data_IF_316317750013
#
_entry.id   IF_316317750013
#
_cell.length_a   1.000
_cell.length_b   1.000
_cell.length_c   1.000
_cell.angle_alpha   90.00
_cell.angle_beta   90.00
_cell.angle_gamma   90.00
#
_symmetry.space_group_name_H-M   'P 1'
#
loop_
_entity.id
_entity.type
_entity.pdbx_description
1 polymer ?
#
# COMPACT_ATOMS: atom_id res chain seq x y z
N UNK A 1 19.26 11.21 -25.92
CA UNK A 1 19.08 11.40 -24.43
C UNK A 1 20.00 10.41 -23.85
N UNK A 2 20.94 10.88 -23.05
CA UNK A 2 21.96 9.82 -21.92
C UNK A 2 21.01 8.83 -20.94
N UNK A 3 20.83 7.24 -21.32
CA UNK A 3 19.91 6.91 -20.76
C UNK A 3 21.34 5.91 -19.46
N UNK A 4 21.35 6.98 -18.75
CA UNK A 4 22.26 6.49 -17.38
C UNK A 4 21.62 5.51 -16.71
N UNK A 5 22.62 4.71 -16.68
CA UNK A 5 22.49 3.47 -16.41
C UNK A 5 22.07 3.49 -14.67
N UNK A 6 21.16 2.93 -13.94
CA UNK A 6 20.62 3.19 -12.69
C UNK A 6 21.51 2.11 -12.21
N UNK A 7 22.61 2.23 -11.76
CA UNK A 7 23.37 1.45 -10.37
C UNK A 7 22.25 0.32 -10.17
N UNK A 8 23.67 -0.72 -9.78
CA UNK A 8 23.05 -1.52 -9.14
C UNK A 8 22.88 -1.40 -7.64
N UNK A 9 21.81 -2.33 -7.31
CA UNK A 9 21.17 -2.24 -6.30
C UNK A 9 22.35 -3.42 -4.99
N UNK A 10 22.29 -1.79 -4.07
CA UNK A 10 23.23 -2.03 -2.94
C UNK A 10 22.97 -2.55 -1.44
N UNK A 11 23.01 -3.36 -0.97
CA UNK A 11 22.15 -4.17 0.68
C UNK A 11 22.87 -3.42 1.62
N UNK A 12 24.30 -2.95 0.87
CA UNK A 12 24.97 -2.08 2.01
C UNK A 12 24.53 -0.90 2.35
N UNK A 13 24.22 0.17 0.89
CA UNK A 13 23.62 1.27 1.33
C UNK A 13 21.84 1.53 1.96
N UNK A 14 22.13 2.92 2.13
CA UNK A 14 21.18 3.12 3.01
C UNK A 14 19.60 2.90 1.83
N UNK A 15 18.56 2.29 2.37
CA UNK A 15 17.01 1.98 2.24
C UNK A 15 16.07 2.77 2.15
N UNK A 16 15.20 3.14 1.76
CA UNK A 16 14.01 4.05 1.94
C UNK A 16 12.66 2.69 1.71
N UNK A 17 12.54 2.43 2.56
CA UNK A 17 11.70 0.91 2.61
C UNK A 17 9.75 1.95 2.71
N UNK A 18 9.40 2.32 1.19
CA UNK A 18 8.15 2.53 1.08
C UNK A 18 7.10 1.13 1.00
N UNK A 19 6.32 0.83 2.03
CA UNK A 19 5.39 -0.13 2.40
C UNK A 19 3.82 0.12 1.49
N UNK A 20 3.13 -0.41 0.92
CA UNK A 20 2.18 -0.39 1.15
C UNK A 20 1.60 -1.28 2.65
N UNK A 21 0.04 -1.00 2.57
CA UNK A 21 -0.70 -1.17 3.94
C UNK A 21 -1.51 -2.38 3.91
N UNK A 22 -2.61 -2.10 2.87
CA UNK A 22 -3.34 -3.32 3.10
C UNK A 22 -3.14 -4.62 2.17
N UNK A 23 -3.55 -5.87 2.57
CA UNK A 23 -2.44 -6.67 2.07
C UNK A 23 -1.51 -6.84 1.59
N UNK A 24 -0.60 -6.00 2.53
CA UNK A 24 1.22 -5.44 1.93
C UNK A 24 1.27 -5.65 3.49
N UNK A 25 1.65 -4.88 4.49
CA UNK A 25 1.62 -4.85 5.97
C UNK A 25 0.78 -5.90 6.96
N UNK A 26 -0.86 -5.25 6.47
CA UNK A 26 -1.84 -6.75 6.63
C UNK A 26 -1.83 -7.47 6.30
N UNK A 27 -2.34 -8.37 6.27
CA UNK A 27 -2.69 -9.89 5.49
C UNK A 27 -3.78 -9.59 4.66
N UNK A 28 -4.71 -8.53 4.93
CA UNK A 28 -5.92 -7.93 3.88
C UNK A 28 -6.45 -6.73 4.09
N UNK A 29 -7.15 -6.42 3.05
CA UNK A 29 -7.92 -5.05 3.15
C UNK A 29 -8.62 -5.07 4.77
N UNK A 30 -8.27 -4.21 5.41
CA UNK A 30 -8.61 -3.16 6.17
C UNK A 30 -9.71 -2.51 6.80
N UNK A 31 -10.62 -1.77 5.34
CA UNK A 31 -11.77 -1.81 5.11
C UNK A 31 -12.74 -1.75 5.89
N UNK A 32 -13.24 -2.72 6.00
CA UNK A 32 -14.11 -3.73 6.79
C UNK A 32 -13.99 -3.27 8.06
N UNK A 33 -12.90 -3.57 8.49
CA UNK A 33 -12.69 -3.26 9.97
C UNK A 33 -13.14 -1.61 10.23
N UNK A 34 -12.23 -0.75 9.25
CA UNK A 34 -12.67 0.52 9.83
C UNK A 34 -14.12 0.87 9.44
N UNK A 35 -15.44 0.50 8.54
CA UNK A 35 -16.57 0.27 8.67
C UNK A 35 -17.03 -0.02 9.77
N UNK A 36 -16.35 -1.66 10.29
CA UNK A 36 -17.41 -1.94 11.67
C UNK A 36 -17.14 -0.85 12.69
N UNK A 37 -16.07 -0.28 13.32
CA UNK A 37 -15.91 0.79 14.14
C UNK A 37 -16.96 1.53 14.13
N UNK A 38 -17.49 2.26 12.86
CA UNK A 38 -18.45 2.76 12.91
C UNK A 38 -19.94 2.78 12.78
N UNK A 39 -20.06 1.17 12.50
CA UNK A 39 -20.82 -0.01 12.67
C UNK A 39 -21.04 0.28 14.58
N UNK A 40 -20.26 -0.03 15.09
CA UNK A 40 -20.31 -0.08 17.03
C UNK A 40 -20.32 1.27 17.31
N UNK A 41 -19.98 2.57 16.81
CA UNK A 41 -20.51 3.41 17.54
C UNK A 41 -21.41 4.18 17.12
N UNK A 42 -22.29 3.47 16.45
CA UNK A 42 -23.94 4.26 15.60
C UNK A 42 -24.62 3.25 15.33
N UNK A 43 -25.30 2.19 16.37
CA UNK A 43 -25.96 0.82 16.31
C UNK A 43 -27.05 0.96 15.22
N UNK A 44 -27.67 2.41 15.61
CA UNK A 44 -29.22 2.58 14.93
C UNK A 44 -28.81 2.86 13.64
N UNK A 45 -27.60 3.11 13.34
CA UNK A 45 -27.72 4.01 11.85
C UNK A 45 -27.09 2.58 10.99
N UNK A 46 -27.98 2.45 9.51
CA UNK A 46 -27.63 1.40 8.98
C UNK A 46 -26.32 1.43 8.36
N UNK A 47 -25.37 1.20 9.15
CA UNK A 47 -24.24 1.15 8.38
C UNK A 47 -23.82 0.13 7.69
N UNK A 48 -23.76 -1.20 7.80
CA UNK A 48 -23.57 -2.61 6.64
C UNK A 48 -24.87 -1.97 5.48
N UNK A 49 -25.89 -1.85 5.42
CA UNK A 49 -26.55 -1.64 4.12
C UNK A 49 -26.46 -0.35 3.45
N UNK A 50 -25.42 0.58 3.87
CA UNK A 50 -24.92 1.51 3.38
C UNK A 50 -23.71 1.37 2.54
N UNK A 51 -22.89 0.33 3.62
CA UNK A 51 -21.52 0.08 3.04
C UNK A 51 -21.85 -1.04 2.06
N UNK A 52 -22.88 -2.34 2.02
CA UNK A 52 -23.65 -3.09 0.90
C UNK A 52 -23.74 -2.21 -0.46
N UNK A 53 -24.58 -1.08 0.00
CA UNK A 53 -24.62 -0.39 -1.27
C UNK A 53 -23.77 -0.16 -1.70
N UNK A 54 -23.11 0.88 -1.19
CA UNK A 54 -21.65 1.85 -1.83
C UNK A 54 -19.98 1.12 -2.40
N UNK A 55 -20.48 -0.41 -1.55
CA UNK A 55 -19.31 -1.55 -2.39
C UNK A 55 -19.73 -2.04 -3.29
N UNK A 56 -21.18 -2.45 -3.96
CA UNK A 56 -21.97 -2.82 -4.73
C UNK A 56 -21.52 -1.89 -6.07
N UNK A 57 -22.10 -0.03 -6.13
CA UNK A 57 -22.14 -0.09 -6.95
C UNK A 57 -20.27 0.73 -6.96
N UNK A 58 -19.78 0.71 -6.54
CA UNK A 58 -18.22 1.04 -6.83
C UNK A 58 -17.69 -0.35 -7.99
N UNK A 59 -17.85 -1.71 -7.47
CA UNK A 59 -18.02 -2.81 -7.71
C UNK A 59 -18.23 -2.64 -9.45
N UNK A 60 -19.67 -2.30 -9.89
CA UNK A 60 -20.55 -1.79 -11.27
C UNK A 60 -19.71 -1.01 -12.03
N UNK A 61 -19.36 0.27 -11.03
CA UNK A 61 -18.74 1.24 -12.03
C UNK A 61 -17.47 0.83 -12.47
N UNK A 62 -16.84 -0.11 -11.90
CA UNK A 62 -15.48 -0.76 -11.81
C UNK A 62 -14.97 -1.51 -13.47
N UNK A 63 -16.04 -2.64 -12.96
CA UNK A 63 -16.57 -3.19 -13.98
C UNK A 63 -16.89 -2.61 -15.13
N UNK A 64 -17.63 -1.82 -15.13
CA UNK A 64 -17.87 -1.06 -16.89
C UNK A 64 -16.94 0.05 -17.18
N UNK A 65 -16.42 0.68 -16.18
CA UNK A 65 -15.12 1.26 -16.79
C UNK A 65 -14.45 0.42 -17.36
N UNK A 66 -13.54 -0.65 -17.08
CA UNK A 66 -12.99 -1.55 -17.38
C UNK A 66 -13.26 -1.95 -18.45
N UNK A 67 -14.52 -2.34 -19.00
CA UNK A 67 -14.87 -3.24 -20.14
C UNK A 67 -14.81 -2.11 -21.17
N UNK A 68 -14.97 -0.16 -20.73
CA UNK A 68 -14.68 0.15 -21.51
C UNK A 68 -13.27 0.70 -21.84
N UNK A 69 -11.92 1.04 -21.04
CA UNK A 69 -10.77 1.28 -20.87
C UNK A 69 -9.94 -0.29 -21.77
N UNK A 70 -10.73 -1.40 -21.64
CA UNK A 70 -10.38 -2.32 -22.13
C UNK A 70 -10.65 -3.67 -22.96
N UNK A 71 -11.56 -2.82 -23.51
CA UNK A 71 -12.83 -3.48 -24.58
C UNK A 71 -12.64 -5.26 -24.86
N UNK A 72 -13.32 -6.29 -25.19
CA UNK A 72 -13.04 -7.73 -25.11
C UNK A 72 -12.04 -8.21 -23.50
N UNK A 73 -11.46 -7.50 -22.59
CA UNK A 73 -10.47 -8.23 -21.68
C UNK A 73 -9.19 -7.56 -22.24
N UNK A 74 -8.66 -6.68 -23.56
CA UNK A 74 -7.98 -6.60 -23.92
C UNK A 74 -6.90 -5.57 -23.19
N UNK A 75 -6.16 -6.03 -22.06
CA UNK A 75 -5.33 -5.30 -21.36
C UNK A 75 -3.81 -4.74 -21.91
N UNK A 76 -3.84 -3.63 -21.62
CA UNK A 76 -2.34 -3.51 -22.48
C UNK A 76 -1.37 -4.54 -21.88
N UNK A 77 -0.06 -4.84 -23.21
CA UNK A 77 0.74 -5.40 -23.24
C UNK A 77 2.30 -4.27 -22.88
N UNK A 78 1.87 -2.96 -22.74
CA UNK A 78 3.00 -2.35 -22.46
C UNK A 78 3.58 -1.46 -20.97
N UNK A 79 3.71 -1.39 -20.45
CA UNK A 79 3.91 -0.68 -19.12
C UNK A 79 3.33 0.89 -18.95
N UNK A 80 3.60 1.59 -20.33
CA UNK A 80 3.68 3.00 -20.64
C UNK A 80 1.42 2.88 -20.78
N UNK A 81 1.29 1.64 -21.67
CA UNK A 81 -0.17 1.18 -21.53
C UNK A 81 -0.74 1.18 -20.55
N UNK A 82 -0.15 -0.04 -19.61
CA UNK A 82 -0.72 0.06 -18.03
C UNK A 82 -1.07 1.18 -16.83
N UNK A 83 0.15 1.82 -17.38
CA UNK A 83 -0.01 3.10 -16.51
C UNK A 83 -1.18 4.22 -17.30
N UNK A 84 -1.53 4.34 -18.22
CA UNK A 84 -2.43 4.94 -19.43
C UNK A 84 -3.97 4.41 -18.71
N UNK A 85 -3.71 3.20 -18.62
CA UNK A 85 -5.58 2.46 -18.39
C UNK A 85 -5.58 2.85 -16.73
N UNK A 86 -4.91 2.54 -16.45
CA UNK A 86 -4.94 3.07 -14.54
C UNK A 86 -5.07 4.44 -14.26
N UNK A 87 -4.89 5.43 -15.36
CA UNK A 87 -4.99 6.81 -15.17
C UNK A 87 -6.45 6.92 -15.44
N UNK A 88 -6.85 5.73 -16.45
CA UNK A 88 -8.17 5.99 -17.00
C UNK A 88 -9.32 5.12 -15.86
N UNK A 89 -8.65 4.08 -15.15
CA UNK A 89 -9.58 4.30 -14.11
C UNK A 89 -9.72 5.24 -12.76
N UNK A 90 -9.15 5.95 -12.45
CA UNK A 90 -8.96 6.51 -11.65
C UNK A 90 -10.41 7.87 -11.16
N UNK A 91 -10.99 8.24 -12.22
CA UNK A 91 -12.62 8.78 -12.37
C UNK A 91 -13.63 7.56 -11.34
N UNK A 92 -13.08 5.90 -11.53
CA UNK A 92 -13.96 4.91 -10.81
C UNK A 92 -13.81 5.21 -9.22
N UNK A 93 -12.38 5.51 -9.27
CA UNK A 93 -12.15 5.43 -7.61
C UNK A 93 -12.45 6.96 -6.91
N UNK A 94 -12.47 7.97 -7.69
CA UNK A 94 -12.97 9.15 -7.15
C UNK A 94 -14.65 8.90 -6.72
N UNK A 95 -14.76 8.42 -7.93
CA UNK A 95 -17.00 8.36 -7.48
C UNK A 95 -17.26 7.37 -6.11
N UNK A 96 -16.26 5.98 -5.70
CA UNK A 96 -16.29 5.26 -4.74
C UNK A 96 -16.07 6.28 -3.66
N UNK A 97 -14.94 7.33 -3.99
CA UNK A 97 -14.82 8.25 -2.40
C UNK A 97 -15.80 9.54 -2.20
N UNK A 98 -16.63 9.90 -3.10
CA UNK A 98 -17.60 11.13 -3.02
C UNK A 98 -19.00 9.57 -2.54
N UNK A 99 -18.80 8.52 -2.63
CA UNK A 99 -20.06 7.59 -2.44
C UNK A 99 -20.22 7.70 -1.15
N UNK A 100 -18.95 6.82 -0.67
CA UNK A 100 -18.33 6.43 0.57
C UNK A 100 -18.53 7.92 1.80
N UNK A 101 -18.13 8.89 1.12
CA UNK A 101 -18.34 10.41 1.90
C UNK A 101 -19.86 10.97 1.98
N UNK A 102 -20.49 10.93 0.76
CA UNK A 102 -22.28 10.76 1.18
C UNK A 102 -23.06 9.95 1.77
N UNK A 103 -22.33 8.91 2.36
CA UNK A 103 -23.21 7.83 2.44
C UNK A 103 -23.24 7.85 4.57
N UNK A 104 -22.44 8.93 4.91
CA UNK A 104 -22.72 9.33 6.09
C UNK A 104 -22.03 7.84 7.14
N UNK A 105 -21.26 6.95 6.37
CA UNK A 105 -21.11 6.05 6.76
C UNK A 105 -19.80 6.24 8.03
N UNK A 106 -18.44 7.29 7.93
CA UNK A 106 -18.15 7.92 8.51
C UNK A 106 -18.49 9.41 9.52
N UNK A 107 -19.64 9.52 9.07
CA UNK A 107 -19.52 10.95 9.96
C UNK A 107 -20.55 10.83 11.14
N UNK A 108 -19.65 11.62 12.17
CA UNK A 108 -19.77 11.08 14.02
C UNK A 108 -18.62 10.44 14.36
N UNK A 109 -17.54 9.78 13.37
CA UNK A 109 -16.27 9.55 14.51
C UNK A 109 -15.01 10.00 14.32
N UNK A 110 -14.62 9.71 16.54
CA UNK A 110 -14.02 10.54 16.76
C UNK A 110 -12.64 9.75 16.77
N UNK A 111 -11.57 10.29 17.33
CA UNK A 111 -10.38 9.49 17.21
C UNK A 111 -10.09 8.80 18.03
N UNK A 112 -11.07 9.00 19.35
CA UNK A 112 -10.71 8.03 20.40
C UNK A 112 -11.95 6.57 20.01
N UNK A 113 -13.25 6.95 19.04
CA UNK A 113 -13.14 5.62 18.54
C UNK A 113 -12.51 4.87 17.63
N UNK A 114 -12.07 5.49 16.91
CA UNK A 114 -10.91 5.17 15.95
C UNK A 114 -9.88 4.40 16.67
N UNK A 115 -9.24 4.68 17.86
CA UNK A 115 -8.33 4.19 18.89
C UNK A 115 -8.65 2.90 19.42
N UNK A 116 -9.86 2.93 20.56
CA UNK A 116 -10.60 1.89 20.62
C UNK A 116 -10.49 0.79 19.52
N UNK A 117 -11.07 1.31 18.61
CA UNK A 117 -11.64 0.06 17.70
C UNK A 117 -10.56 -0.54 16.51
N UNK A 118 -9.42 0.45 16.24
CA UNK A 118 -8.45 0.10 15.95
C UNK A 118 -7.53 -1.43 16.46
N UNK A 119 -7.56 -1.09 18.33
CA UNK A 119 -7.21 -2.16 19.27
C UNK A 119 -7.98 -3.35 18.90
N UNK A 120 -9.23 -2.75 19.37
CA UNK A 120 -10.14 -4.53 19.51
C UNK A 120 -9.93 -5.03 17.65
N UNK A 121 -9.73 -4.41 17.06
CA UNK A 121 -9.51 -5.00 15.18
C UNK A 121 -8.60 -5.80 15.66
N UNK A 122 -7.60 -5.64 16.19
CA UNK A 122 -5.94 -5.98 16.35
C UNK A 122 -6.38 -7.19 16.97
N UNK A 123 -6.70 -6.89 18.44
CA UNK A 123 -7.02 -8.21 19.33
C UNK A 123 -8.45 -8.67 19.29
N UNK A 124 -8.98 -9.17 18.23
CA UNK A 124 -10.36 -9.64 16.99
C UNK A 124 -9.32 -10.43 16.22
N UNK A 125 -7.98 -10.17 15.82
CA UNK A 125 -7.59 -10.30 14.50
C UNK A 125 -8.41 -9.75 13.16
N UNK A 126 -9.26 -9.07 13.14
CA UNK A 126 -10.07 -8.79 11.98
C UNK A 126 -9.01 -7.56 11.00
N UNK A 127 -8.00 -6.73 11.81
CA UNK A 127 -6.72 -6.35 11.09
C UNK A 127 -5.48 -7.25 11.78
N UNK A 128 -4.96 -8.33 10.98
CA UNK A 128 -3.86 -8.96 11.35
C UNK A 128 -2.70 -8.50 10.50
N UNK A 129 -1.57 -8.17 11.04
CA UNK A 129 -0.09 -8.08 10.94
C UNK A 129 0.60 -9.08 9.56
N UNK A 130 1.45 -8.84 8.30
CA UNK A 130 1.74 -9.81 7.88
C UNK A 130 3.09 -10.45 8.75
N UNK A 131 3.65 -11.92 8.86
CA UNK A 131 3.96 -12.06 9.71
C UNK A 131 5.80 -11.43 9.15
N UNK A 132 6.28 -11.73 10.43
CA UNK A 132 7.97 -11.31 10.00
C UNK A 132 7.53 -9.47 10.40
N UNK A 133 6.70 -8.81 10.05
CA UNK A 133 6.51 -7.27 9.94
C UNK A 133 6.99 -6.36 10.78
N UNK A 134 6.86 -7.21 12.28
CA UNK A 134 7.03 -6.43 13.47
C UNK A 134 9.06 -6.67 13.54
N UNK A 135 9.28 -8.00 13.32
CA UNK A 135 10.54 -8.22 13.54
C UNK A 135 11.52 -7.19 12.94
N UNK A 136 10.97 -6.96 11.14
CA UNK A 136 11.75 -6.21 10.08
C UNK A 136 11.61 -5.08 10.55
N UNK A 137 10.39 -4.32 11.22
CA UNK A 137 10.74 -3.20 11.55
C UNK A 137 11.51 -2.48 12.63
N UNK A 138 11.40 -3.10 13.78
CA UNK A 138 12.64 -3.55 14.65
C UNK A 138 14.04 -3.33 14.64
N UNK A 139 13.87 -4.41 13.35
CA UNK A 139 16.01 -4.47 12.82
C UNK A 139 15.84 -3.16 11.85
N UNK A 140 15.09 -3.04 11.19
CA UNK A 140 15.35 -1.53 10.59
C UNK A 140 15.70 -0.55 11.52
N UNK A 141 14.73 0.12 12.64
CA UNK A 141 14.72 0.67 13.21
C UNK A 141 16.14 0.70 14.40
N UNK A 142 16.25 -0.49 14.73
CA UNK A 142 17.42 -0.50 15.58
C UNK A 142 18.74 -0.47 14.94
N UNK A 143 18.79 -1.37 14.05
CA UNK A 143 20.14 -2.15 13.28
C UNK A 143 20.27 -1.38 12.21
N UNK A 144 19.89 -0.52 11.28
CA UNK A 144 19.98 -0.07 10.46
C UNK A 144 19.22 1.49 10.11
N UNK A 145 19.98 1.85 11.08
CA UNK A 145 19.62 3.70 11.74
C UNK A 145 19.39 4.36 10.57
N UNK A 146 19.85 4.27 9.29
CA UNK A 146 20.55 5.19 8.03
C UNK A 146 19.46 5.03 7.16
N UNK A 147 18.78 3.87 7.08
CA UNK A 147 17.54 3.48 6.54
C UNK A 147 16.24 4.29 7.06
N UNK A 148 15.55 4.49 5.88
CA UNK A 148 14.14 5.13 6.19
C UNK A 148 13.30 3.98 6.26
N UNK A 149 11.63 4.01 6.56
CA UNK A 149 10.47 3.44 6.91
C UNK A 149 9.41 4.91 6.81
N UNK A 150 8.46 4.30 5.07
CA UNK A 150 7.26 5.18 5.19
C UNK A 150 6.40 4.18 4.45
N UNK A 151 5.49 4.55 5.37
CA UNK A 151 3.67 3.67 4.70
C UNK A 151 2.86 4.40 3.70
N UNK A 152 2.88 3.91 2.95
CA UNK A 152 2.23 4.63 1.36
C UNK A 152 0.91 4.11 1.39
N UNK A 153 -0.28 4.48 1.16
CA UNK A 153 -1.34 3.83 1.28
C UNK A 153 -2.82 4.26 0.55
N UNK A 154 -3.47 3.82 -0.03
CA UNK A 154 -5.29 4.16 -0.86
C UNK A 154 -6.38 4.20 0.59
N UNK A 155 -5.60 3.70 1.82
CA UNK A 155 -6.60 3.40 2.85
C UNK A 155 -7.18 5.21 3.19
N UNK A 156 -8.49 5.10 3.71
CA UNK A 156 -9.08 6.35 3.80
C UNK A 156 -9.00 6.88 5.49
N UNK A 157 -8.61 5.97 6.66
CA UNK A 157 -7.42 6.95 7.90
C UNK A 157 -6.68 6.84 7.58
N UNK A 158 -5.84 7.85 8.04
CA UNK A 158 -4.07 7.57 8.64
C UNK A 158 -3.87 7.72 10.07
N UNK A 159 -5.15 8.17 10.58
CA UNK A 159 -5.26 7.54 12.23
C UNK A 159 -5.46 6.44 12.88
N UNK A 160 -6.45 5.79 11.62
CA UNK A 160 -6.72 4.04 11.79
C UNK A 160 -5.32 3.19 11.73
N UNK A 161 -4.72 2.94 10.76
CA UNK A 161 -3.11 2.68 10.18
C UNK A 161 -2.42 3.18 11.64
N UNK A 162 -2.36 4.33 11.95
CA UNK A 162 -1.26 4.27 13.30
C UNK A 162 -1.74 3.86 14.16
N UNK A 163 -3.19 3.85 14.68
CA UNK A 163 -3.95 3.30 16.01
C UNK A 163 -3.52 2.03 15.96
N UNK A 164 -3.57 1.16 14.62
CA UNK A 164 -3.36 -0.48 14.35
C UNK A 164 -1.90 -1.07 14.79
N UNK A 165 -1.18 -0.01 14.12
CA UNK A 165 0.38 0.02 14.80
C UNK A 165 0.95 -0.02 16.09
N UNK A 166 0.16 0.92 16.81
CA UNK A 166 0.45 1.38 18.15
C UNK A 166 -0.28 0.53 18.97
N UNK A 167 -1.34 -0.20 18.59
CA UNK A 167 -1.70 -1.68 19.18
C UNK A 167 -1.30 -2.79 19.17
N UNK A 168 -0.18 -3.05 18.09
CA UNK A 168 0.61 -4.19 17.33
C UNK A 168 1.67 -3.53 18.30
N UNK A 169 2.18 -2.82 19.44
CA UNK A 169 3.35 -2.60 19.97
C UNK A 169 4.42 -2.14 19.03
N UNK A 170 4.02 -1.30 17.58
CA UNK A 170 4.76 -0.80 17.08
C UNK A 170 4.65 0.96 17.16
N UNK A 171 5.06 1.15 18.36
CA UNK A 171 4.91 2.56 18.94
C UNK A 171 5.67 3.52 18.18
N UNK A 172 6.37 3.50 17.41
CA UNK A 172 7.77 4.24 16.90
C UNK A 172 7.55 4.90 15.40
N UNK A 173 6.88 4.62 14.70
CA UNK A 173 5.58 5.16 13.82
C UNK A 173 5.60 6.36 13.66
N UNK A 174 6.28 7.44 13.70
CA UNK A 174 5.58 8.78 13.44
C UNK A 174 4.65 9.30 12.74
N UNK A 175 3.29 10.08 12.57
CA UNK A 175 2.44 10.16 11.94
C UNK A 175 2.74 10.85 10.50
N UNK A 176 3.87 11.57 10.58
CA UNK A 176 4.45 11.96 9.25
C UNK A 176 5.07 10.72 8.20
N UNK A 177 5.36 9.45 8.88
CA UNK A 177 5.59 8.04 7.85
C UNK A 177 4.43 7.40 7.53
N UNK A 178 2.75 7.94 7.59
CA UNK A 178 1.88 7.37 7.37
C UNK A 178 1.56 8.15 6.24
N UNK A 179 2.00 7.78 4.96
CA UNK A 179 1.24 8.71 3.24
C UNK A 179 -0.10 7.77 3.29
N UNK A 180 -1.42 7.67 3.85
CA UNK A 180 -2.66 7.82 3.33
C UNK A 180 -3.67 9.04 3.19
N UNK A 181 -5.04 8.51 2.92
CA UNK A 181 -6.31 9.37 3.15
C UNK A 181 -6.29 9.71 4.54
N UNK A 182 -7.32 10.68 4.90
CA UNK A 182 -7.80 11.30 6.08
C UNK A 182 -9.62 11.03 6.27
N UNK A 183 -9.60 10.80 7.76
CA UNK A 183 -11.26 11.40 7.86
C UNK A 183 -11.13 12.67 7.96
N UNK A 184 -11.68 13.88 7.57
CA UNK A 184 -12.15 14.78 8.05
C UNK A 184 -12.14 15.63 9.25
N UNK A 185 -11.31 16.41 10.00
CA UNK A 185 -11.29 16.82 11.29
C UNK A 185 -10.97 15.90 12.48
N UNK A 186 -10.59 14.50 11.72
CA UNK A 186 -9.79 13.80 13.28
C UNK A 186 -8.56 14.42 13.43
N UNK A 187 -7.59 15.29 12.72
CA UNK A 187 -6.31 15.52 12.97
C UNK A 187 -6.77 16.61 13.93
N UNK A 188 -7.86 17.09 13.79
CA UNK A 188 -8.16 18.64 14.51
C UNK A 188 -8.68 18.03 16.07
N UNK A 189 -8.95 16.51 16.17
CA UNK A 189 -9.29 15.60 17.39
C UNK A 189 -11.11 16.27 17.50
N UNK A 190 -11.30 16.93 16.27
CA UNK A 190 -12.96 17.36 16.22
C UNK A 190 -13.63 15.98 15.64
N UNK A 191 -15.04 15.46 15.40
CA UNK A 191 -16.25 14.80 15.32
C UNK A 191 -16.38 14.86 13.47
N UNK A 192 -15.34 13.95 13.02
CA UNK A 192 -15.49 13.88 11.49
C UNK A 192 -17.05 13.82 10.58
N UNK A 193 -17.11 14.68 9.50
CA UNK A 193 -18.45 14.76 8.97
C UNK A 193 -18.75 13.61 8.28
N UNK A 194 -17.41 12.63 7.98
CA UNK A 194 -17.32 11.22 7.19
C UNK A 194 -16.86 11.70 5.55
N UNK A 195 -16.10 12.96 5.40
CA UNK A 195 -15.98 13.38 4.61
C UNK A 195 -14.77 12.56 4.44
N UNK A 196 -13.71 11.88 3.16
CA UNK A 196 -12.76 11.51 2.81
C UNK A 196 -11.40 12.77 2.15
N UNK A 197 -10.52 13.06 3.05
CA UNK A 197 -9.64 14.77 2.56
C UNK A 197 -7.84 13.70 2.80
N UNK A 198 -7.41 14.19 2.08
CA UNK A 198 -5.66 13.97 2.12
C UNK A 198 -5.32 14.03 3.76
N UNK A 199 -4.64 13.86 4.03
CA UNK A 199 -4.00 13.61 5.43
C UNK A 199 -3.26 15.18 5.21
N UNK A 200 -2.59 14.98 6.35
CA UNK A 200 -1.88 16.70 6.89
C UNK A 200 -1.03 16.70 6.22
N UNK A 201 -0.08 15.59 6.02
CA UNK A 201 1.15 15.70 5.34
C UNK A 201 1.24 14.95 3.87
N UNK A 202 0.20 15.34 3.39
CA UNK A 202 0.28 14.47 1.93
C UNK A 202 0.03 15.46 0.53
N UNK A 203 0.72 16.67 1.30
CA UNK A 203 1.18 17.94 0.52
C UNK A 203 -0.58 18.29 -0.22
N UNK A 204 -1.50 17.82 0.03
CA UNK A 204 -2.98 18.52 -0.17
C UNK A 204 -3.67 17.49 -1.44
N UNK A 205 -3.28 16.35 -1.60
CA UNK A 205 -3.78 15.64 -2.11
C UNK A 205 -4.55 13.83 -2.09
N UNK A 206 -5.61 13.66 -2.33
CA UNK A 206 -5.72 12.53 -2.31
C UNK A 206 -5.12 11.14 -3.33
N UNK A 207 -4.96 10.09 -2.40
CA UNK A 207 -4.06 8.87 -2.56
C UNK A 207 -5.16 7.62 -3.15
N UNK A 208 -5.67 7.87 -4.46
CA UNK A 208 -6.25 6.46 -4.60
C UNK A 208 -6.17 5.79 -5.77
N UNK A 209 -4.75 6.10 -6.69
CA UNK A 209 -4.30 5.44 -7.75
C UNK A 209 -3.02 5.26 -7.48
N UNK A 210 -2.36 4.13 -8.37
CA UNK A 210 -1.24 3.78 -8.80
C UNK A 210 -0.43 5.01 -9.08
N UNK A 211 -0.96 6.44 -9.86
CA UNK A 211 -0.12 7.49 -10.46
C UNK A 211 -0.01 7.82 -9.26
N UNK A 212 -1.06 8.16 -8.35
CA UNK A 212 -1.26 8.82 -6.74
C UNK A 212 -0.06 8.44 -6.14
N UNK A 213 0.30 7.16 -5.85
CA UNK A 213 1.48 6.57 -4.88
C UNK A 213 2.29 7.12 -5.83
N UNK A 214 2.94 6.96 -7.36
CA UNK A 214 4.16 7.21 -8.15
C UNK A 214 4.24 8.75 -7.53
N UNK A 215 3.55 9.16 -7.85
CA UNK A 215 4.10 11.19 -7.86
C UNK A 215 3.78 11.48 -5.95
N UNK A 216 3.57 10.67 -5.47
CA UNK A 216 4.08 10.88 -3.90
C UNK A 216 5.56 10.21 -3.96
N UNK A 217 5.58 9.09 -3.95
CA UNK A 217 7.03 8.47 -3.88
C UNK A 217 8.10 9.25 -4.52
N UNK A 218 7.93 9.79 -6.06
CA UNK A 218 8.52 10.97 -6.31
C UNK A 218 8.69 11.75 -5.82
N UNK A 219 8.14 12.69 -5.32
CA UNK A 219 8.45 13.84 -4.00
C UNK A 219 8.81 13.52 -2.72
N UNK A 220 9.45 12.31 -2.60
CA UNK A 220 10.27 11.64 -1.26
C UNK A 220 11.57 11.99 -2.05
N UNK A 221 11.96 12.63 -3.02
CA UNK A 221 13.40 12.41 -3.55
C UNK A 221 14.23 13.26 -3.07
N UNK A 222 14.10 13.80 -1.57
CA UNK A 222 15.06 14.64 -0.70
C UNK A 222 15.62 13.70 0.23
N UNK A 223 14.85 12.22 0.33
CA UNK A 223 15.68 10.80 0.69
C UNK A 223 17.06 10.35 0.31
N UNK A 224 17.98 10.52 1.15
CA UNK A 224 19.12 10.18 0.44
C UNK A 224 19.38 8.04 0.46
N UNK A 225 19.14 7.40 -0.54
CA UNK A 225 19.33 5.71 -0.45
C UNK A 225 18.51 5.33 -1.60
N UNK A 226 18.86 4.34 -1.79
CA UNK A 226 17.93 3.01 -2.67
C UNK A 226 16.26 2.95 -1.76
N UNK A 227 15.88 3.42 -3.12
CA UNK A 227 13.89 3.03 -3.12
C UNK A 227 13.45 1.63 -2.90
N UNK A 228 13.52 1.16 -2.17
CA UNK A 228 12.59 0.08 -1.94
C UNK A 228 10.38 -0.05 -1.62
N UNK A 229 10.06 -0.45 -2.60
CA UNK A 229 9.05 -0.54 -2.16
C UNK A 229 7.95 -1.59 -2.56
N UNK A 230 7.53 -1.67 -1.57
CA UNK A 230 6.33 -3.33 -1.36
C UNK A 230 5.11 -3.16 -1.43
N UNK A 231 4.27 -3.87 -2.12
CA UNK A 231 3.00 -3.72 -2.63
C UNK A 231 2.48 -5.07 -3.31
N UNK A 232 1.30 -5.26 -2.91
CA UNK A 232 0.89 -6.38 -3.23
C UNK A 232 -0.68 -6.32 -4.75
N UNK A 233 -0.57 -5.18 -4.56
CA UNK A 233 -1.85 -5.14 -5.50
C UNK A 233 -1.90 -4.18 -6.75
N UNK A 234 -2.18 -4.01 -7.97
CA UNK A 234 -2.68 -3.12 -8.95
C UNK A 234 -2.18 -2.06 -8.59
N UNK A 235 -2.87 -1.38 -7.53
CA UNK A 235 -2.42 0.41 -6.85
C UNK A 235 -1.17 0.22 -6.61
N UNK A 236 -0.45 -0.77 -6.44
CA UNK A 236 1.22 -0.44 -6.29
C UNK A 236 2.09 -0.59 -7.25
N UNK A 237 1.74 -1.11 -8.71
CA UNK A 237 2.39 -1.50 -10.22
C UNK A 237 3.05 0.02 -10.21
N UNK A 238 3.06 0.79 -10.56
CA UNK A 238 3.91 1.97 -11.31
C UNK A 238 4.92 2.11 -10.08
N UNK A 239 5.14 2.17 -8.40
CA UNK A 239 5.52 2.25 -7.93
C UNK A 239 6.67 0.83 -7.64
N UNK A 240 6.12 -0.26 -7.70
CA UNK A 240 6.69 -1.54 -7.86
C UNK A 240 7.80 -1.63 -9.18
N UNK A 241 7.44 -0.91 -10.12
CA UNK A 241 8.20 -0.59 -11.35
C UNK A 241 9.39 0.77 -11.47
N UNK A 242 9.04 1.31 -10.59
CA UNK A 242 9.60 2.99 -10.75
C UNK A 242 10.85 3.02 -9.27
N UNK A 243 10.48 1.91 -8.46
CA UNK A 243 11.50 1.79 -7.42
C UNK A 243 12.93 1.24 -8.05
N UNK A 244 14.09 1.38 -6.98
CA UNK A 244 14.81 0.67 -7.51
C UNK A 244 15.30 -0.80 -7.32
N UNK A 245 14.17 -1.13 -6.77
CA UNK A 245 13.66 -2.40 -6.24
C UNK A 245 12.53 -2.47 -5.85
N UNK A 246 11.58 -3.06 -6.84
CA UNK A 246 9.94 -3.87 -6.08
C UNK A 246 9.66 -4.72 -5.82
N UNK A 247 9.11 -5.40 -4.28
CA UNK A 247 8.87 -6.71 -3.95
C UNK A 247 7.06 -6.53 -3.63
N UNK A 248 7.03 -7.65 -4.67
CA UNK A 248 5.41 -8.00 -4.97
C UNK A 248 5.14 -9.02 -3.47
N UNK A 249 4.35 -8.74 -2.38
CA UNK A 249 4.14 -9.44 -1.58
C UNK A 249 3.15 -10.60 -2.28
N UNK A 250 3.08 -12.20 -2.04
CA UNK A 250 2.26 -13.38 -2.52
C UNK A 250 2.10 -14.00 -0.84
N UNK A 251 0.91 -14.17 -1.05
CA UNK A 251 0.08 -15.50 -0.42
C UNK A 251 0.15 -16.93 -0.94
N UNK A 252 -0.19 -17.47 -0.36
CA UNK A 252 -0.03 -19.33 -0.78
C UNK A 252 -1.60 -19.46 -0.42
N UNK A 253 -2.42 -19.86 -1.19
CA UNK A 253 -2.47 -19.11 -2.60
C UNK A 253 -2.91 -17.64 -2.42
N UNK A 254 -2.08 -17.20 -3.56
CA UNK A 254 -2.62 -15.54 -4.07
C UNK A 254 -3.99 -15.44 -3.40
N UNK A 255 -4.58 -14.10 -3.26
CA UNK A 255 -5.59 -13.11 -3.28
C UNK A 255 -5.78 -12.69 -4.32
N UNK A 256 -7.00 -12.14 -4.77
CA UNK A 256 -7.15 -11.68 -6.14
C UNK A 256 -6.91 -10.41 -6.92
N UNK A 257 -6.53 -9.59 -5.47
CA UNK A 257 -5.21 -8.65 -5.75
C UNK A 257 -4.12 -8.81 -6.31
N UNK A 258 -3.34 -9.74 -5.59
CA UNK A 258 -2.11 -10.27 -5.42
C UNK A 258 -2.33 -10.96 -7.19
N UNK A 259 -2.70 -12.15 -7.42
CA UNK A 259 -2.94 -13.02 -8.81
C UNK A 259 -3.10 -11.95 -10.04
N UNK A 260 -4.37 -10.72 -10.13
CA UNK A 260 -3.97 -9.53 -10.70
C UNK A 260 -2.40 -8.80 -11.07
N UNK A 261 -1.81 -8.37 -10.20
CA UNK A 261 -0.59 -8.01 -9.83
C UNK A 261 0.27 -8.91 -10.69
N UNK A 262 0.30 -10.10 -10.17
CA UNK A 262 1.24 -11.39 -11.15
C UNK A 262 1.01 -11.41 -12.47
N UNK A 263 -0.22 -11.60 -12.78
CA UNK A 263 -0.99 -11.33 -14.20
C UNK A 263 -0.13 -10.24 -15.37
N UNK A 264 -0.72 -9.28 -14.58
CA UNK A 264 -0.08 -7.60 -14.60
C UNK A 264 1.44 -7.89 -15.25
N UNK A 265 2.34 -8.06 -14.55
CA UNK A 265 3.71 -8.43 -14.67
C UNK A 265 3.99 -9.27 -16.07
N UNK A 266 3.26 -10.68 -15.36
CA UNK A 266 3.37 -11.83 -16.62
C UNK A 266 3.38 -10.77 -18.48
N UNK A 267 1.95 -10.09 -18.24
CA UNK A 267 1.55 -9.45 -19.86
C UNK A 267 2.64 -8.39 -20.15
N UNK A 268 2.88 -7.98 -18.85
CA UNK A 268 3.97 -6.74 -19.51
C UNK A 268 5.47 -7.42 -19.84
N UNK A 269 5.88 -8.30 -19.47
CA UNK A 269 6.92 -9.21 -19.99
C UNK A 269 7.94 -8.88 -18.37
N UNK A 270 7.87 -8.17 -17.72
CA UNK A 270 8.31 -7.98 -16.19
C UNK A 270 8.75 -9.48 -15.71
N UNK A 271 10.00 -9.52 -15.48
CA UNK A 271 10.22 -11.32 -14.67
C UNK A 271 10.16 -10.94 -13.26
N UNK A 272 9.51 -11.57 -12.44
CA UNK A 272 9.21 -11.38 -10.83
C UNK A 272 9.69 -12.59 -10.20
N UNK A 273 10.96 -13.20 -10.52
CA UNK A 273 11.20 -14.06 -9.60
C UNK A 273 11.37 -13.85 -7.92
N UNK A 274 11.33 -14.77 -7.27
CA UNK A 274 11.04 -14.69 -5.56
C UNK A 274 12.70 -14.46 -5.17
N UNK A 275 12.51 -13.55 -4.45
CA UNK A 275 13.67 -12.58 -3.86
C UNK A 275 14.61 -13.62 -3.04
N UNK A 276 14.35 -14.24 -2.57
CA UNK A 276 15.53 -15.53 -2.51
C UNK A 276 16.48 -15.91 -3.46
N UNK A 277 15.78 -15.98 -4.71
CA UNK A 277 16.62 -16.09 -5.95
C UNK A 277 17.16 -15.14 -6.94
N UNK A 278 16.92 -14.04 -6.26
CA UNK A 278 16.88 -12.37 -6.83
C UNK A 278 19.10 -12.59 -6.83
N UNK A 279 19.58 -12.36 -7.42
CA UNK A 279 20.53 -11.77 -8.19
C UNK A 279 20.87 -10.21 -7.92
N UNK A 280 21.83 -9.54 -7.21
CA UNK A 280 22.13 -8.17 -7.14
C UNK A 280 22.36 -7.84 -9.03
N UNK A 281 23.46 -8.91 -9.74
CA UNK A 281 23.89 -8.06 -11.08
C UNK A 281 22.68 -8.62 -12.24
N UNK A 282 21.61 -9.10 -11.47
CA UNK A 282 20.18 -9.76 -12.90
C UNK A 282 19.68 -8.80 -13.35
N UNK A 283 18.84 -8.88 -14.54
CA UNK A 283 17.88 -7.61 -14.77
C UNK A 283 16.94 -7.56 -14.23
N UNK A 284 16.10 -8.29 -13.19
CA UNK A 284 14.93 -8.26 -13.19
C UNK A 284 15.24 -7.16 -11.74
N UNK A 285 14.27 -6.41 -11.85
CA UNK A 285 13.90 -5.34 -10.67
C UNK A 285 12.74 -5.00 -9.94
N UNK A 286 11.93 -6.69 -10.45
CA UNK A 286 10.60 -6.71 -9.38
C UNK A 286 11.21 -8.16 -9.03
N UNK A 287 11.00 -8.79 -7.60
CA UNK A 287 10.82 -9.52 -7.24
C UNK A 287 9.42 -10.46 -6.34
N UNK A 288 9.47 -11.26 -5.88
CA UNK A 288 7.92 -11.07 -5.24
C UNK A 288 8.79 -11.95 -3.61
N UNK A 289 7.96 -11.85 -2.21
CA UNK A 289 8.07 -12.00 -1.56
C UNK A 289 7.39 -13.14 -0.76
N UNK A 290 6.89 -14.09 0.28
CA UNK A 290 5.74 -14.82 0.67
C UNK A 290 5.09 -13.41 2.50
N UNK A 291 6.32 -12.97 2.86
CA UNK A 291 6.18 -12.32 3.42
C UNK A 291 7.52 -11.22 4.15
N UNK A 292 7.48 -10.71 5.91
CA UNK A 292 8.27 -9.60 6.20
C UNK A 292 9.57 -10.62 6.40
N UNK A 293 9.18 -12.07 6.97
CA UNK A 293 10.39 -12.66 7.46
C UNK A 293 11.27 -12.85 6.11
N UNK A 294 11.01 -13.40 4.86
CA UNK A 294 11.98 -13.81 4.15
C UNK A 294 12.71 -12.14 3.34
N UNK A 295 11.86 -11.06 3.61
CA UNK A 295 12.72 -9.72 3.55
C UNK A 295 13.36 -9.41 4.39
N UNK A 296 13.37 -10.05 5.42
CA UNK A 296 14.55 -10.03 6.82
C UNK A 296 15.91 -10.56 6.34
N UNK A 297 15.55 -11.59 6.49
CA UNK A 297 16.17 -12.67 6.17
C UNK A 297 17.33 -12.36 5.20
N UNK A 298 16.64 -11.78 3.98
CA UNK A 298 17.05 -11.25 2.57
C UNK A 298 18.43 -10.17 2.83
N UNK A 299 17.99 -8.75 3.49
CA UNK A 299 18.71 -8.20 4.10
C UNK A 299 19.66 -8.28 5.37
N UNK A 300 19.33 -8.95 5.88
CA UNK A 300 20.17 -9.71 6.74
C UNK A 300 21.97 -10.41 6.23
N UNK A 301 20.97 -10.82 4.87
CA UNK A 301 22.39 -12.08 4.27
C UNK A 301 23.26 -11.35 3.90
N UNK A 302 24.41 -11.91 4.31
CA UNK A 302 25.58 -11.38 3.63
C UNK A 302 25.60 -10.87 1.84
N UNK A 303 25.52 -9.68 1.42
CA UNK A 303 25.80 -9.64 -0.54
C UNK A 303 27.44 -10.84 -1.00
N UNK A 304 26.58 -11.32 -1.35
CA UNK A 304 27.23 -12.43 -1.98
C UNK A 304 27.85 -12.10 -3.33
N UNK A 305 29.72 -11.81 -2.57
CA UNK A 305 30.43 -10.75 -3.40
C UNK A 305 30.48 -12.26 -4.46
N UNK A 306 29.97 -12.04 -5.57
CA UNK A 306 30.64 -12.50 -7.20
C UNK A 306 31.78 -12.27 -7.14
N UNK A 307 32.94 -12.73 -6.46
CA UNK A 307 34.57 -12.62 -6.78
C UNK A 307 34.36 -13.52 -8.75
N UNK A 308 33.92 -12.95 -9.31
CA UNK A 308 33.79 -12.82 -11.04
C UNK A 308 35.71 -13.59 -10.80
N UNK A 309 35.82 -14.68 -10.57
CA UNK A 309 37.36 -15.04 -11.10
C UNK A 309 37.43 -15.14 -12.30
N UNK A 310 38.54 -13.95 -13.17
CA UNK A 310 38.65 -14.23 -14.84
C UNK A 310 37.74 -13.67 -15.51
#
# INVERSE_FOLDING_TARGET
>A
MSTCAKSLFDKASPIHWILDWDGTITRKDTLDALVSISAATKPAFPTQDRWNHVSKAYMDDYITTLAQVAPHGELPTTVSGEAHLLAQMKPVEQRSLDRVSSSGIFAGLTREALEAGARQAIDSRAVNLRNGFSGFFKYIHDDRKKDGVVILSVNWSRYFIKSCLGASSINHVPADFIYSNELDKIDSREQSTGIIVPATNNGGSLITSSGDKLERMERMQDLEGQRVYVGDSWTDIECLLAADLGVCVRDDPMGTSQKKLAEALTRLGVSCPRLKDYREAGESRVVWVRDFAEIQEWVESKSTSSCIVK
#
